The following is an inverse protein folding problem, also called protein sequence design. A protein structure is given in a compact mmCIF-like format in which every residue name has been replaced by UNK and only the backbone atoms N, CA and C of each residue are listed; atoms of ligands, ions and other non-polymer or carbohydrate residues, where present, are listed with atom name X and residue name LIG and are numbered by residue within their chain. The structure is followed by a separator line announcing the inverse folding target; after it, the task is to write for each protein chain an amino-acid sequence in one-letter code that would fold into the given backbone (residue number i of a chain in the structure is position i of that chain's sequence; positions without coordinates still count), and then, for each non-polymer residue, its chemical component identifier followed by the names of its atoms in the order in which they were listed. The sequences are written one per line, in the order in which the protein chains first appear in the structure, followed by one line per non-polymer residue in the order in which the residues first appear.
data_IF_412362934260
#
_entry.id   IF_412362934260
#
_cell.length_a   1.000
_cell.length_b   1.000
_cell.length_c   1.000
_cell.angle_alpha   90.00
_cell.angle_beta   90.00
_cell.angle_gamma   90.00
#
_symmetry.space_group_name_H-M   'P 1'
#
loop_
_entity.id
_entity.type
_entity.pdbx_description
1 polymer ?
#
# COMPACT_ATOMS: atom_id res chain seq x y z
N UNK A 1 -6.55 -3.86 8.21
CA UNK A 1 -5.47 -3.77 8.68
C UNK A 1 -4.46 -4.16 9.39
N UNK A 2 -4.76 -4.84 10.05
CA UNK A 2 -3.58 -5.41 10.68
C UNK A 2 -2.64 -6.46 10.52
N UNK A 3 -3.10 -7.26 9.59
CA UNK A 3 -1.89 -8.22 8.54
C UNK A 3 -1.04 -7.52 7.67
N UNK A 4 -1.56 -6.82 6.83
CA UNK A 4 -0.18 -5.56 6.56
C UNK A 4 0.98 -4.84 7.25
N UNK A 5 0.27 -4.98 8.27
CA UNK A 5 1.22 -4.00 9.09
C UNK A 5 2.48 -4.95 9.64
N UNK A 6 2.25 -6.63 10.25
CA UNK A 6 2.83 -7.29 10.96
C UNK A 6 4.14 -7.04 9.63
N UNK A 7 4.15 -7.52 8.55
CA UNK A 7 5.12 -7.66 7.60
C UNK A 7 5.94 -6.20 7.49
N UNK A 8 5.27 -5.67 7.27
CA UNK A 8 5.56 -3.58 6.95
C UNK A 8 6.64 -3.79 8.23
N UNK A 9 6.33 -4.02 9.99
CA UNK A 9 6.81 -4.10 10.88
C UNK A 9 8.47 -4.87 10.86
N UNK A 10 8.27 -6.08 10.10
CA UNK A 10 9.28 -6.60 10.01
C UNK A 10 10.37 -5.72 9.29
N UNK A 11 9.93 -5.17 8.18
CA UNK A 11 10.83 -4.42 7.66
C UNK A 11 11.16 -2.99 7.82
N UNK A 12 10.79 -2.36 8.80
CA UNK A 12 11.24 -1.58 9.73
C UNK A 12 10.37 -0.40 9.63
N UNK A 13 9.32 -0.59 8.85
CA UNK A 13 8.20 0.35 8.81
C UNK A 13 7.41 0.87 10.45
N UNK A 14 7.40 1.67 10.95
CA UNK A 14 7.37 1.95 12.08
C UNK A 14 5.57 2.96 12.28
N UNK A 15 5.11 3.15 13.34
CA UNK A 15 3.80 4.01 13.32
C UNK A 15 4.26 5.31 13.15
N UNK A 16 5.33 5.85 13.59
CA UNK A 16 6.21 7.16 13.14
C UNK A 16 6.16 7.18 11.50
N UNK A 17 6.41 6.74 11.02
CA UNK A 17 7.09 7.04 9.54
C UNK A 17 5.63 6.77 8.70
N UNK A 18 4.65 5.78 9.14
CA UNK A 18 3.52 5.91 9.07
C UNK A 18 2.59 7.23 8.88
N UNK A 19 2.77 8.07 10.09
CA UNK A 19 2.03 9.23 10.27
C UNK A 19 2.69 10.09 9.23
N UNK A 20 3.80 10.46 8.85
CA UNK A 20 4.90 11.03 8.46
C UNK A 20 3.79 11.03 6.77
N UNK A 21 3.02 9.85 6.43
CA UNK A 21 2.81 9.77 4.81
C UNK A 21 2.31 11.00 4.34
N UNK A 22 1.18 11.66 5.10
CA UNK A 22 0.32 12.68 4.53
C UNK A 22 1.13 13.54 4.14
N UNK A 23 2.51 14.01 4.85
CA UNK A 23 3.53 15.46 4.33
C UNK A 23 4.46 14.84 4.39
N UNK A 24 4.69 13.57 3.85
CA UNK A 24 6.29 13.16 3.40
C UNK A 24 7.38 13.99 2.99
N UNK A 25 6.81 15.15 2.34
CA UNK A 25 8.08 15.87 1.54
C UNK A 25 8.56 16.83 2.20
N UNK A 26 8.08 16.72 3.54
CA UNK A 26 8.55 17.56 4.63
C UNK A 26 9.46 17.04 6.17
N UNK A 27 9.06 15.56 5.53
CA UNK A 27 9.59 14.33 6.47
C UNK A 27 11.30 14.13 7.08
N UNK A 28 11.54 14.53 7.78
CA UNK A 28 12.82 14.02 8.11
C UNK A 28 13.34 12.71 8.36
N UNK A 29 12.14 11.80 8.61
CA UNK A 29 12.68 10.34 8.66
C UNK A 29 12.46 9.66 7.57
N UNK A 30 11.80 9.77 6.36
CA UNK A 30 12.13 9.59 5.03
C UNK A 30 13.23 9.64 4.26
N UNK A 31 14.27 8.97 3.92
CA UNK A 31 15.30 9.00 2.77
C UNK A 31 14.31 9.89 1.60
N UNK A 32 15.48 10.29 0.53
CA UNK A 32 14.61 10.94 -0.71
C UNK A 32 14.48 9.76 -1.63
N UNK A 33 14.94 8.15 -1.41
CA UNK A 33 14.78 7.33 -2.31
C UNK A 33 13.48 6.99 -1.98
N UNK A 34 13.25 6.94 -0.54
CA UNK A 34 11.03 6.61 -0.12
C UNK A 34 10.34 7.97 -0.46
N UNK A 35 11.09 9.13 -0.52
CA UNK A 35 9.95 10.10 -0.93
C UNK A 35 9.38 10.18 -2.78
N UNK A 36 11.01 9.72 -3.43
CA UNK A 36 10.40 9.71 -4.67
C UNK A 36 9.76 8.17 -5.01
N UNK A 37 9.67 7.25 -4.43
CA UNK A 37 8.19 6.01 -4.43
C UNK A 37 7.31 6.88 -3.91
N UNK A 38 6.98 7.19 -2.77
CA UNK A 38 5.74 7.94 -2.32
C UNK A 38 5.08 8.50 -3.15
N UNK A 39 5.86 9.58 -3.93
CA UNK A 39 5.39 10.50 -5.04
C UNK A 39 4.78 9.87 -6.10
N UNK A 40 5.73 8.44 -6.53
CA UNK A 40 5.21 7.91 -7.84
C UNK A 40 4.12 7.25 -7.32
N UNK A 41 3.75 6.58 -6.10
CA UNK A 41 2.30 5.72 -5.86
C UNK A 41 1.25 7.05 -5.82
N UNK A 42 1.46 8.47 -5.02
CA UNK A 42 0.53 9.74 -5.21
C UNK A 42 0.25 9.80 -6.04
N UNK A 43 1.01 9.92 -7.43
CA UNK A 43 0.11 10.46 -9.05
C UNK A 43 -0.29 8.54 -9.52
N UNK A 44 0.08 7.52 -9.04
CA UNK A 44 -0.67 6.55 -9.44
C UNK A 44 -1.70 6.25 -9.09
N UNK A 45 -1.88 6.36 -7.50
CA UNK A 45 -3.79 6.35 -7.09
C UNK A 45 -4.75 7.54 -6.92
N UNK A 46 -3.92 8.70 -7.29
CA UNK A 46 -4.30 10.04 -7.58
C UNK A 46 -4.35 10.54 -8.96
N UNK A 47 -3.99 11.65 -9.76
CA UNK A 47 -4.40 12.03 -10.95
C UNK A 47 -2.92 11.42 -11.75
N UNK A 48 -2.63 10.62 -12.35
CA UNK A 48 -1.88 9.78 -13.22
C UNK A 48 -1.18 10.99 -14.23
N UNK A 49 -2.28 11.92 -14.76
CA UNK A 49 -1.87 13.09 -15.44
C UNK A 49 -0.89 14.09 -15.30
N UNK A 50 -0.74 13.84 -13.97
CA UNK A 50 0.19 14.66 -13.21
C UNK A 50 1.84 13.83 -13.58
N UNK A 51 1.89 13.05 -14.08
CA UNK A 51 3.11 12.09 -14.06
C UNK A 51 4.33 13.41 -15.68
N UNK A 52 5.21 12.80 -14.78
CA UNK A 52 6.39 13.93 -15.51
C UNK A 52 7.79 13.78 -16.50
N UNK A 53 8.35 13.94 -17.11
CA UNK A 53 9.51 13.70 -17.12
C UNK A 53 10.33 14.41 -15.71
N UNK A 54 10.32 15.19 -15.23
CA UNK A 54 11.18 15.57 -13.55
C UNK A 54 10.83 14.23 -13.06
N UNK A 55 9.20 13.86 -12.99
CA UNK A 55 9.43 12.77 -12.08
C UNK A 55 10.40 11.23 -11.98
N UNK A 56 10.47 10.89 -13.38
CA UNK A 56 11.23 10.23 -13.73
C UNK A 56 12.33 10.51 -13.61
N UNK A 57 13.09 11.31 -14.29
CA UNK A 57 14.40 12.08 -13.79
C UNK A 57 15.02 11.67 -12.10
N UNK A 58 14.00 12.22 -11.62
CA UNK A 58 13.70 12.22 -9.87
C UNK A 58 14.23 10.79 -9.64
N UNK A 59 12.98 9.92 -9.90
CA UNK A 59 13.13 8.29 -9.74
C UNK A 59 14.41 7.66 -10.39
N UNK A 60 15.31 7.61 -11.11
CA UNK A 60 15.94 7.13 -11.94
C UNK A 60 17.57 7.71 -11.45
N UNK A 61 17.56 8.71 -10.47
CA UNK A 61 18.66 9.01 -9.14
C UNK A 61 18.78 8.18 -8.30
N UNK A 62 17.25 7.03 -8.12
CA UNK A 62 17.72 6.25 -6.77
C UNK A 62 17.22 4.88 -7.10
N UNK A 63 16.58 5.06 -8.64
CA UNK A 63 16.25 3.47 -9.10
C UNK A 63 16.48 3.28 -10.66
N UNK A 64 16.60 1.64 -10.95
CA UNK A 64 17.29 1.26 -11.95
C UNK A 64 15.35 1.18 -12.77
N UNK A 65 15.62 1.36 -14.60
CA UNK A 65 14.80 1.26 -15.20
C UNK A 65 13.31 -0.16 -14.98
N UNK A 66 14.41 -1.20 -14.42
CA UNK A 66 13.33 -2.18 -14.01
C UNK A 66 12.81 -1.87 -12.61
N UNK A 67 13.76 -1.32 -11.80
CA UNK A 67 13.09 -1.50 -11.01
C UNK A 67 12.19 -0.61 -10.53
N UNK A 68 11.68 0.87 -11.38
CA UNK A 68 11.02 1.86 -11.73
C UNK A 68 9.18 1.07 -12.01
N UNK A 69 9.98 0.00 -12.91
CA UNK A 69 8.62 -0.80 -13.26
C UNK A 69 8.35 -1.64 -12.14
N UNK A 70 8.85 -2.56 -11.78
CA UNK A 70 8.60 -3.37 -10.76
C UNK A 70 7.93 -2.65 -9.30
N UNK A 71 7.97 -0.96 -9.23
CA UNK A 71 7.96 -0.48 -8.30
C UNK A 71 6.63 -0.13 -9.08
N UNK A 72 6.47 0.39 -9.62
CA UNK A 72 5.07 0.84 -10.77
C UNK A 72 3.87 -0.28 -10.59
N UNK A 73 4.42 -1.38 -10.97
CA UNK A 73 3.60 -2.80 -10.71
C UNK A 73 2.80 -2.92 -9.38
N UNK A 74 4.23 -2.65 -8.83
CA UNK A 74 3.66 -3.52 -6.60
C UNK A 74 2.67 -2.09 -6.80
N UNK A 75 2.98 -0.80 -6.80
CA UNK A 75 2.03 -0.10 -6.55
C UNK A 75 0.50 -0.03 -6.98
N UNK A 76 0.35 -0.08 -8.57
CA UNK A 76 -1.08 -0.60 -9.21
C UNK A 76 -1.61 -1.48 -8.64
N UNK A 77 -0.81 -2.70 -8.29
CA UNK A 77 -1.29 -3.85 -7.84
C UNK A 77 -2.13 -3.92 -6.86
N UNK A 78 -1.48 -3.16 -5.55
CA UNK A 78 -1.68 -2.88 -4.24
C UNK A 78 -2.96 -1.86 -4.09
N UNK A 79 -3.12 -0.92 -4.88
CA UNK A 79 -4.02 0.05 -5.32
C UNK A 79 -5.22 -0.59 -5.41
N UNK A 80 -5.36 -1.51 -7.03
CA UNK A 80 -6.24 -1.97 -7.73
C UNK A 80 -7.05 -3.16 -6.63
N UNK A 81 -6.29 -4.27 -6.05
CA UNK A 81 -6.60 -5.05 -5.24
C UNK A 81 -7.34 -4.42 -3.83
N UNK A 82 -6.85 -3.19 -3.60
CA UNK A 82 -7.37 -2.71 -2.18
C UNK A 82 -8.81 -2.12 -2.71
N UNK A 83 -8.81 -1.62 -3.67
CA UNK A 83 -10.41 -1.20 -4.26
C UNK A 83 -11.00 -2.49 -4.22
N UNK A 84 -10.81 -3.09 -5.03
CA UNK A 84 -11.35 -4.79 -5.60
C UNK A 84 -12.28 -5.18 -4.23
N UNK A 85 -11.12 -5.49 -3.15
CA UNK A 85 -11.51 -6.04 -1.69
C UNK A 85 -12.32 -5.01 -1.17
N UNK A 86 -12.19 -3.40 -1.29
CA UNK A 86 -13.45 -2.60 -0.66
C UNK A 86 -14.68 -2.74 -1.74
N UNK A 87 -15.04 -3.04 -2.99
CA UNK A 87 -16.38 -3.18 -3.48
C UNK A 87 -16.82 -4.54 -3.08
N UNK A 88 -15.62 -5.50 -2.97
CA UNK A 88 -16.62 -6.63 -2.27
C UNK A 88 -16.81 -6.70 -0.92
N UNK A 89 -16.69 -5.73 -0.35
CA UNK A 89 -17.20 -6.05 0.80
C UNK A 89 -16.16 -6.73 2.06
N UNK A 90 -15.21 -6.95 1.51
CA UNK A 90 -14.80 -8.10 2.34
C UNK A 90 -13.50 -7.33 3.36
N UNK A 91 -14.05 -7.50 4.78
CA UNK A 91 -12.89 -7.11 5.30
C UNK A 91 -11.23 -7.85 5.75
N UNK A 92 -10.54 -6.95 5.43
CA UNK A 92 -9.16 -7.20 5.43
C UNK A 92 -8.78 -7.28 7.03
N UNK A 93 -8.61 -8.54 7.65
CA UNK A 93 -8.08 -8.94 8.99
C UNK A 93 -8.88 -9.56 9.69
N UNK A 94 -10.12 -10.61 8.71
CA UNK A 94 -10.36 -11.73 9.13
C UNK A 94 -9.51 -13.04 9.28
N UNK A 95 -8.88 -13.78 9.73
CA UNK A 95 -8.74 -14.95 9.59
C UNK A 95 -9.10 -15.79 8.45
N UNK A 96 -8.29 -16.38 7.46
CA UNK A 96 -8.84 -16.89 6.80
C UNK A 96 -9.49 -18.36 7.05
N UNK A 97 -10.91 -18.55 6.96
CA UNK A 97 -11.36 -19.87 7.08
C UNK A 97 -10.95 -20.93 6.89
N UNK A 98 -10.03 -21.10 5.70
CA UNK A 98 -9.09 -22.12 5.20
C UNK A 98 -7.64 -22.40 6.30
N UNK A 99 -7.01 -21.27 6.91
CA UNK A 99 -5.88 -21.26 7.72
C UNK A 99 -5.89 -21.96 9.45
N UNK A 100 -7.23 -21.49 9.64
CA UNK A 100 -7.83 -22.43 11.31
C UNK A 100 -8.21 -23.38 10.94
N UNK A 101 -7.60 -24.89 10.99
CA UNK A 101 -8.20 -25.86 11.11
C UNK A 101 -9.53 -26.41 12.40
N UNK A 102 -9.72 -24.85 12.77
CA UNK A 102 -10.57 -24.61 13.49
C UNK A 102 -11.86 -23.93 13.73
N UNK A 103 -13.09 -24.52 13.08
CA UNK A 103 -14.20 -24.10 13.10
C UNK A 103 -14.95 -23.56 13.80
N UNK A 104 -14.32 -22.34 15.03
CA UNK A 104 -15.26 -21.66 15.46
C UNK A 104 -16.22 -20.90 14.90
N UNK A 105 -17.25 -21.39 14.25
CA UNK A 105 -18.62 -21.02 13.94
C UNK A 105 -18.45 -19.50 14.38
N UNK A 106 -18.53 -18.28 13.91
CA UNK A 106 -18.28 -17.10 13.59
C UNK A 106 -19.94 -17.09 13.61
N UNK A 107 -20.74 -17.43 14.52
CA UNK A 107 -22.27 -16.71 14.79
C UNK A 107 -22.07 -15.53 14.53
N UNK A 108 -23.12 -14.99 13.62
CA UNK A 108 -23.24 -13.39 13.80
C UNK A 108 -22.37 -12.65 12.54
N UNK A 109 -22.07 -12.74 11.69
CA UNK A 109 -22.00 -11.50 10.74
C UNK A 109 -23.55 -11.70 10.25
N UNK A 110 -24.44 -10.71 10.91
CA UNK A 110 -25.40 -10.18 10.33
C UNK A 110 -25.18 -10.23 8.93
N UNK A 111 -25.74 -11.05 7.77
CA UNK A 111 -25.80 -10.78 6.29
C UNK A 111 -25.89 -9.68 5.81
N UNK A 112 -25.08 -8.77 5.73
CA UNK A 112 -24.93 -7.24 5.32
C UNK A 112 -26.50 -7.69 4.21
N UNK A 113 -27.30 -7.20 4.89
CA UNK A 113 -28.78 -7.02 3.50
C UNK A 113 -28.26 -6.76 2.60
N UNK A 114 -28.05 -7.27 1.52
CA UNK A 114 -27.77 -6.58 -0.01
C UNK A 114 -26.94 -5.67 -0.29
#
# INVERSE_FOLDING_TARGET
MRARFALARQQGVTEGLIAELPQYEDSVLLTPREKAAIRFADILAGDHGQASRELFDTLRQHFTEPEILELGWRIVTFIGYGRFIHVLGLEIGQTCPLHTGESEAQEDAPAAAK
#
